data_IF_777163764955
#
_entry.id   IF_777163764955
#
_cell.length_a   1.000
_cell.length_b   1.000
_cell.length_c   1.000
_cell.angle_alpha   90.00
_cell.angle_beta   90.00
_cell.angle_gamma   90.00
#
_symmetry.space_group_name_H-M   'P 1'
#
loop_
_entity.id
_entity.type
_entity.pdbx_description
1 polymer ?
#
# COMPACT_ATOMS: atom_id res chain seq x y z
N UNK A 1 14.07 -6.18 -10.51
CA UNK A 1 15.24 -7.13 -9.83
C UNK A 1 14.88 -8.13 -10.06
N UNK A 2 15.80 -8.92 -10.47
CA UNK A 2 16.01 -10.68 -10.24
C UNK A 2 16.83 -11.03 -8.96
N UNK A 3 16.33 -12.21 -8.49
CA UNK A 3 16.91 -12.20 -7.43
C UNK A 3 18.10 -13.12 -7.88
N UNK A 4 19.24 -13.70 -7.46
CA UNK A 4 20.16 -14.31 -7.80
C UNK A 4 20.20 -15.54 -6.86
N UNK A 5 20.07 -16.79 -7.86
CA UNK A 5 19.51 -18.11 -7.25
C UNK A 5 20.94 -18.49 -6.82
N UNK A 6 22.29 -18.10 -7.27
CA UNK A 6 23.27 -19.13 -6.74
C UNK A 6 23.39 -18.55 -5.28
N UNK A 7 23.50 -17.16 -4.98
CA UNK A 7 23.67 -16.65 -3.85
C UNK A 7 22.88 -17.17 -2.53
N UNK A 8 21.35 -17.76 -3.08
CA UNK A 8 20.11 -18.14 -2.59
C UNK A 8 20.64 -19.70 -2.36
N UNK A 9 20.81 -20.04 -3.06
CA UNK A 9 21.25 -21.47 -3.17
C UNK A 9 22.27 -21.71 -1.93
N UNK A 10 23.73 -21.03 -2.43
CA UNK A 10 24.52 -20.88 -1.13
C UNK A 10 23.95 -20.62 0.28
N UNK A 11 23.40 -19.96 0.49
CA UNK A 11 22.64 -19.48 2.08
C UNK A 11 22.32 -20.47 2.56
N UNK A 12 21.94 -21.61 2.39
CA UNK A 12 21.45 -22.76 3.46
C UNK A 12 20.13 -22.03 4.01
N UNK A 13 19.49 -21.57 3.47
CA UNK A 13 18.09 -21.31 3.78
C UNK A 13 16.90 -22.68 4.11
N UNK A 14 16.36 -22.69 4.90
CA UNK A 14 15.14 -23.54 5.75
C UNK A 14 13.88 -23.08 4.62
N UNK A 15 13.38 -22.69 4.42
CA UNK A 15 12.66 -21.78 3.33
C UNK A 15 12.58 -20.03 2.95
N UNK A 16 12.10 -20.00 1.76
CA UNK A 16 12.18 -18.72 0.98
C UNK A 16 10.77 -18.20 1.11
N UNK A 17 10.28 -16.93 1.95
CA UNK A 17 9.33 -16.02 1.77
C UNK A 17 8.88 -15.40 0.92
N UNK A 18 8.20 -15.63 -0.03
CA UNK A 18 8.39 -14.92 -1.71
C UNK A 18 6.74 -14.19 -1.73
N UNK A 19 6.67 -13.07 -2.39
CA UNK A 19 5.34 -12.59 -2.74
C UNK A 19 4.47 -13.44 -3.38
N UNK A 20 3.33 -13.62 -3.52
CA UNK A 20 2.65 -14.95 -4.79
C UNK A 20 2.12 -13.70 -5.67
N UNK A 21 2.36 -12.32 -5.95
CA UNK A 21 2.06 -11.67 -7.09
C UNK A 21 2.75 -12.01 -8.46
N UNK A 22 1.48 -12.19 -9.26
CA UNK A 22 2.24 -11.95 -10.65
C UNK A 22 3.29 -11.13 -10.97
N UNK A 23 4.23 -11.94 -11.65
CA UNK A 23 5.25 -11.08 -12.32
C UNK A 23 5.98 -10.41 -11.30
N UNK A 24 6.11 -10.65 -9.86
CA UNK A 24 7.31 -10.13 -8.90
C UNK A 24 8.44 -10.59 -9.07
N UNK A 25 8.74 -11.23 -10.26
CA UNK A 25 10.18 -11.37 -10.49
C UNK A 25 10.94 -12.15 -9.71
N UNK A 26 10.20 -13.30 -8.59
CA UNK A 26 10.86 -14.12 -8.17
C UNK A 26 11.89 -14.98 -9.23
N UNK A 27 11.73 -14.86 -10.60
CA UNK A 27 12.15 -16.27 -11.06
C UNK A 27 11.93 -17.62 -11.24
N UNK A 28 12.85 -18.49 -11.60
CA UNK A 28 12.40 -20.01 -11.12
C UNK A 28 13.26 -19.91 -9.59
N UNK A 29 12.84 -19.51 -8.60
CA UNK A 29 13.16 -19.64 -7.48
C UNK A 29 12.79 -21.14 -6.60
N UNK A 30 11.76 -21.30 -7.47
CA UNK A 30 11.81 -23.28 -7.31
C UNK A 30 12.30 -23.98 -7.63
N UNK A 31 13.19 -23.96 -8.48
CA UNK A 31 14.37 -24.46 -8.82
C UNK A 31 15.12 -25.29 -8.28
N UNK A 32 15.92 -24.08 -6.78
CA UNK A 32 16.15 -24.29 -5.56
C UNK A 32 16.23 -25.40 -4.93
N UNK A 33 14.76 -25.89 -5.35
CA UNK A 33 14.72 -26.97 -4.12
C UNK A 33 14.24 -26.65 -2.67
N UNK A 34 14.43 -25.27 -2.00
CA UNK A 34 14.23 -24.39 -0.99
C UNK A 34 12.84 -25.07 -0.93
N UNK A 35 11.62 -24.64 0.26
CA UNK A 35 10.69 -24.82 0.45
C UNK A 35 10.16 -23.21 0.15
N UNK A 36 8.93 -22.73 -0.40
CA UNK A 36 8.30 -21.54 -0.45
C UNK A 36 7.12 -21.22 0.38
N UNK A 37 7.16 -20.30 0.95
CA UNK A 37 6.13 -19.79 1.76
C UNK A 37 5.79 -18.19 1.19
N UNK A 38 4.63 -18.31 0.58
CA UNK A 38 4.31 -17.39 0.16
C UNK A 38 3.01 -16.46 1.14
N UNK A 39 4.05 -15.05 1.16
CA UNK A 39 3.10 -13.96 1.98
C UNK A 39 2.79 -12.80 1.03
N UNK A 40 1.49 -13.15 1.20
CA UNK A 40 0.10 -12.97 0.52
C UNK A 40 -0.51 -10.99 1.70
N UNK A 41 0.21 -11.11 2.60
CA UNK A 41 -0.20 -9.93 3.66
C UNK A 41 -1.04 -8.12 2.20
N UNK A 42 0.02 -8.43 1.43
CA UNK A 42 -0.73 -6.93 0.82
C UNK A 42 -2.16 -7.11 -0.04
N UNK A 43 -2.67 -8.91 -0.01
CA UNK A 43 -3.87 -9.29 -0.19
C UNK A 43 -5.08 -8.80 0.97
N UNK A 44 -4.65 -8.46 2.10
CA UNK A 44 -5.77 -8.64 3.04
C UNK A 44 -6.30 -7.13 3.19
N UNK A 45 -7.77 -7.34 3.57
CA UNK A 45 -9.04 -6.73 3.55
C UNK A 45 -8.90 -4.94 4.29
N UNK A 46 -8.05 -5.45 5.32
CA UNK A 46 -8.05 -4.80 6.41
C UNK A 46 -6.75 -4.34 7.32
N UNK A 47 -6.37 -3.67 7.54
CA UNK A 47 -5.03 -2.54 8.08
C UNK A 47 -4.96 -4.02 9.20
N UNK A 48 -5.82 -4.40 10.26
CA UNK A 48 -4.89 -5.40 10.96
C UNK A 48 -4.67 -6.36 10.72
N UNK A 49 -5.86 -7.19 9.73
CA UNK A 49 -5.63 -8.12 8.97
C UNK A 49 -4.07 -8.40 8.42
N UNK A 50 -3.93 -7.22 7.79
CA UNK A 50 -2.32 -7.19 7.40
C UNK A 50 -1.57 -7.00 8.69
N UNK A 51 -1.87 -6.54 9.76
CA UNK A 51 -0.54 -6.29 11.03
C UNK A 51 -0.50 -7.95 11.60
N UNK A 52 -1.73 -8.44 11.34
CA UNK A 52 -1.58 -10.00 11.79
C UNK A 52 -0.92 -11.24 11.51
N UNK A 53 -0.43 -10.73 10.16
CA UNK A 53 1.05 -11.50 9.56
C UNK A 53 2.28 -11.14 10.37
N UNK A 54 2.46 -10.47 11.01
CA UNK A 54 3.83 -10.25 12.02
C UNK A 54 3.39 -11.59 13.12
N UNK A 55 2.34 -12.12 13.61
CA UNK A 55 1.94 -13.02 14.18
C UNK A 55 2.63 -14.54 13.43
N UNK A 56 2.30 -14.91 11.97
CA UNK A 56 2.71 -15.42 11.09
C UNK A 56 4.21 -15.96 11.48
N UNK A 57 4.73 -14.97 11.06
CA UNK A 57 6.38 -14.57 11.44
C UNK A 57 6.73 -14.98 12.42
N UNK A 58 6.14 -14.43 13.64
CA UNK A 58 6.73 -14.56 15.42
C UNK A 58 6.69 -16.37 14.96
N UNK A 59 5.60 -17.42 14.35
CA UNK A 59 4.91 -18.87 14.17
C UNK A 59 6.34 -19.43 14.00
N UNK A 60 6.81 -18.83 12.22
CA UNK A 60 8.26 -19.29 11.99
C UNK A 60 9.45 -18.92 12.75
N UNK A 61 9.50 -18.28 13.53
CA UNK A 61 10.62 -17.70 13.99
C UNK A 61 10.40 -18.17 15.98
N UNK A 62 9.88 -18.75 16.13
CA UNK A 62 9.92 -18.78 17.45
C UNK A 62 9.62 -17.79 18.43
N UNK A 63 8.79 -16.79 18.01
CA UNK A 63 8.83 -15.15 18.35
C UNK A 63 7.65 -14.87 19.05
N UNK A 64 6.52 -15.96 19.24
CA UNK A 64 5.24 -15.80 19.38
C UNK A 64 4.83 -14.75 20.35
N UNK A 65 5.60 -15.12 21.54
CA UNK A 65 4.73 -13.60 22.76
C UNK A 65 5.61 -12.46 22.58
N UNK A 66 6.42 -12.76 21.44
CA UNK A 66 7.26 -11.11 20.93
C UNK A 66 6.27 -10.38 19.75
N UNK A 67 5.52 -11.30 18.90
CA UNK A 67 4.47 -10.85 17.99
C UNK A 67 3.58 -10.61 18.63
N UNK A 68 3.05 -11.58 18.67
CA UNK A 68 1.78 -11.01 20.27
C UNK A 68 1.22 -9.96 20.77
N UNK A 69 2.79 -9.69 21.69
CA UNK A 69 3.07 -8.53 22.43
C UNK A 69 2.70 -7.06 21.05
N UNK A 70 3.18 -7.09 19.85
CA UNK A 70 3.52 -6.61 19.24
C UNK A 70 2.59 -5.82 18.33
N UNK A 71 1.74 -7.10 18.20
CA UNK A 71 0.33 -6.85 17.65
C UNK A 71 -0.70 -6.58 18.53
N UNK A 72 -1.25 -6.27 19.83
CA UNK A 72 -1.63 -5.67 20.74
C UNK A 72 -1.28 -4.47 20.75
N UNK A 73 -0.57 -4.06 20.30
CA UNK A 73 0.30 -2.41 20.56
C UNK A 73 0.08 -1.94 19.07
N UNK A 74 0.13 -2.38 17.99
CA UNK A 74 -0.72 -2.09 16.51
C UNK A 74 -2.35 -1.85 16.93
N UNK A 75 -2.54 -2.88 16.86
CA UNK A 75 -4.16 -3.40 17.69
C UNK A 75 -4.68 -1.74 18.30
N UNK A 76 -4.35 -1.18 19.31
CA UNK A 76 -4.47 -0.47 20.48
C UNK A 76 -4.15 0.76 19.61
N UNK A 77 -3.07 1.04 19.10
CA UNK A 77 -2.84 2.12 19.02
C UNK A 77 -3.51 2.94 17.51
N UNK A 78 -4.20 1.72 16.59
CA UNK A 78 -4.80 1.90 15.18
C UNK A 78 -6.34 2.00 15.69
N UNK A 79 -7.05 1.42 16.46
CA UNK A 79 -8.34 1.36 17.54
C UNK A 79 -8.66 2.72 18.18
N UNK A 80 -7.68 3.26 19.15
CA UNK A 80 -7.72 4.48 19.28
C UNK A 80 -7.80 5.35 18.55
N UNK A 81 -6.79 5.91 17.56
CA UNK A 81 -6.59 6.51 15.93
C UNK A 81 -8.03 7.20 15.52
N UNK A 82 -8.79 5.51 15.13
CA UNK A 82 -10.48 5.27 14.59
C UNK A 82 -10.92 5.50 15.15
N UNK A 83 -11.06 5.20 17.06
CA UNK A 83 -11.89 6.41 17.74
C UNK A 83 -12.08 7.49 17.30
N UNK A 84 -11.08 8.36 17.55
CA UNK A 84 -10.52 9.48 17.73
C UNK A 84 -11.25 10.61 16.61
N UNK A 85 -11.87 9.59 15.13
CA UNK A 85 -11.87 10.70 14.33
C UNK A 85 -13.59 10.18 14.01
N UNK A 86 -14.03 9.10 14.58
CA UNK A 86 -15.25 8.38 14.23
C UNK A 86 -16.17 9.32 14.47
N UNK A 87 -16.00 10.71 15.41
CA UNK A 87 -16.96 11.42 15.36
C UNK A 87 -16.85 12.61 14.32
N UNK A 88 -15.72 12.87 13.63
CA UNK A 88 -15.52 14.16 12.45
C UNK A 88 -16.62 13.64 11.25
N UNK A 89 -17.55 14.69 11.17
CA UNK A 89 -18.41 15.49 9.81
C UNK A 89 -17.69 15.53 8.42
N UNK A 90 -16.64 16.22 8.87
CA UNK A 90 -16.26 16.64 7.44
C UNK A 90 -15.58 15.63 7.04
N UNK A 91 -15.37 15.00 6.04
CA UNK A 91 -14.39 13.71 5.62
C UNK A 91 -13.48 14.74 4.30
N UNK A 92 -12.64 14.90 4.32
CA UNK A 92 -12.03 15.48 2.76
C UNK A 92 -12.05 14.16 1.90
N UNK A 93 -12.10 14.84 0.76
CA UNK A 93 -11.97 14.13 -0.52
C UNK A 93 -10.74 13.87 -1.28
N UNK A 94 -10.07 12.62 -0.77
CA UNK A 94 -9.05 11.58 -0.94
C UNK A 94 -8.32 11.30 -2.10
N UNK A 95 -7.87 11.61 -3.08
CA UNK A 95 -7.29 11.03 -3.83
C UNK A 95 -5.55 10.75 -3.79
N UNK A 96 -5.45 9.62 -3.71
CA UNK A 96 -3.65 9.15 -3.80
C UNK A 96 -2.63 8.97 -5.02
N UNK A 97 -1.64 8.53 -4.44
CA UNK A 97 -0.28 8.27 -5.64
C UNK A 97 -0.38 8.96 -6.97
N UNK A 98 0.05 8.08 -7.58
CA UNK A 98 0.43 9.18 -9.13
C UNK A 98 0.24 8.24 -10.10
N UNK A 99 0.51 8.90 -11.33
CA UNK A 99 0.48 8.34 -12.73
C UNK A 99 2.07 7.08 -12.66
N UNK A 100 2.31 5.94 -13.11
CA UNK A 100 3.02 5.18 -13.27
C UNK A 100 3.12 4.48 -14.91
N UNK A 101 3.99 5.04 -15.84
CA UNK A 101 4.15 4.32 -17.33
C UNK A 101 2.41 5.00 -17.82
N UNK A 102 2.03 4.27 -18.11
CA UNK A 102 0.26 4.47 -19.03
C UNK A 102 -0.51 4.77 -18.24
N UNK A 103 -0.62 4.49 -16.47
CA UNK A 103 -1.28 3.95 -16.38
C UNK A 103 -1.16 4.44 -14.51
N UNK A 104 -2.47 4.92 -13.77
CA UNK A 104 -2.68 5.13 -12.46
C UNK A 104 -2.63 4.69 -11.70
N UNK A 105 -1.84 3.95 -10.88
CA UNK A 105 -2.61 2.54 -10.47
C UNK A 105 -3.04 3.32 -8.86
N UNK A 106 -4.19 2.35 -7.80
CA UNK A 106 -4.86 3.07 -7.28
C UNK A 106 -5.35 2.10 -6.29
N UNK A 107 -5.43 1.81 -5.20
CA UNK A 107 -6.20 0.50 -4.46
C UNK A 107 -7.70 0.52 -4.43
N UNK A 108 -8.25 -0.31 -4.95
CA UNK A 108 -9.57 -0.50 -4.46
C UNK A 108 -10.22 0.15 -3.05
N UNK A 109 -11.26 0.32 -2.95
CA UNK A 109 -12.04 0.39 -1.39
C UNK A 109 -12.09 -0.67 -0.83
N UNK A 110 -11.91 -1.92 -1.19
CA UNK A 110 -12.26 -3.37 -0.36
C UNK A 110 -10.38 -3.34 -0.15
N UNK A 111 -9.69 -2.85 -0.45
CA UNK A 111 -8.42 -3.19 0.33
C UNK A 111 -7.60 -2.77 1.81
N UNK A 112 -6.73 -3.17 2.30
CA UNK A 112 -6.60 -2.55 3.92
C UNK A 112 -6.05 -1.02 3.35
N UNK A 113 -5.69 -0.88 2.41
CA UNK A 113 -5.33 0.73 2.03
C UNK A 113 -6.92 1.71 1.96
N UNK A 114 -7.64 1.18 1.16
CA UNK A 114 -9.04 1.62 1.07
C UNK A 114 -10.12 1.97 2.81
N UNK A 115 -9.52 0.88 3.36
CA UNK A 115 -9.70 0.85 4.67
C UNK A 115 -9.69 1.69 5.32
N UNK A 116 -7.84 1.59 5.31
CA UNK A 116 -7.39 2.62 6.19
C UNK A 116 -7.49 3.88 5.87
N UNK A 117 -7.70 4.45 4.89
CA UNK A 117 -8.27 6.01 4.60
C UNK A 117 -9.73 6.12 4.94
N UNK A 118 -10.66 5.24 4.91
CA UNK A 118 -11.84 5.38 5.26
C UNK A 118 -11.99 5.60 7.09
N UNK A 119 -10.97 4.63 7.69
CA UNK A 119 -10.90 4.51 8.91
C UNK A 119 -10.15 6.09 9.80
N UNK A 120 -8.91 6.51 8.96
CA UNK A 120 -9.00 8.01 8.83
C UNK A 120 -9.58 9.37 8.66
N UNK A 121 -10.53 8.63 9.04
CA UNK A 121 -11.98 9.88 8.31
C UNK A 121 -11.82 10.52 7.02
N UNK A 122 -10.92 9.51 6.03
CA UNK A 122 -11.09 10.40 4.82
C UNK A 122 -12.28 9.87 4.23
N UNK A 123 -12.89 10.68 2.87
CA UNK A 123 -13.79 10.30 2.00
C UNK A 123 -13.23 9.70 0.61
N UNK A 124 -12.82 8.67 0.85
CA UNK A 124 -11.57 8.07 -0.70
C UNK A 124 -12.12 7.82 -1.59
N UNK A 125 -12.00 8.60 -2.82
CA UNK A 125 -12.64 8.63 -3.97
C UNK A 125 -12.92 7.33 -5.28
N UNK A 126 -12.25 6.84 -4.78
CA UNK A 126 -12.37 4.79 -5.07
C UNK A 126 -13.03 3.55 -4.17
N UNK A 127 -13.50 4.37 -3.04
CA UNK A 127 -14.13 3.79 -2.34
C UNK A 127 -14.96 2.66 -2.71
N UNK A 128 -16.12 3.08 -3.54
CA UNK A 128 -16.72 2.03 -3.58
C UNK A 128 -16.57 1.21 -4.90
N UNK A 129 -15.03 0.74 -5.35
CA UNK A 129 -14.30 -0.20 -5.71
C UNK A 129 -14.14 -1.11 -4.99
N UNK A 130 -14.01 -2.64 -4.67
CA UNK A 130 -14.12 -3.46 -4.41
C UNK A 130 -13.06 -4.67 -4.49
N UNK A 131 -12.62 -4.06 -5.11
CA UNK A 131 -11.25 -4.93 -5.47
C UNK A 131 -9.93 -4.69 -4.12
N UNK A 132 -9.55 -5.94 -4.02
CA UNK A 132 -8.52 -5.56 -2.80
C UNK A 132 -7.04 -5.52 -2.83
N UNK A 133 -6.92 -5.23 -4.67
CA UNK A 133 -5.63 -5.02 -4.96
C UNK A 133 -5.65 -3.56 -5.49
N UNK A 134 -4.38 -3.21 -6.53
CA UNK A 134 -4.38 -2.04 -7.21
C UNK A 134 -5.28 -1.88 -8.00
N UNK A 135 -5.63 -0.94 -8.87
CA UNK A 135 -6.95 -0.96 -10.07
C UNK A 135 -5.78 -0.05 -10.85
N UNK A 136 -5.40 -0.26 -12.48
CA UNK A 136 -5.16 0.29 -13.11
C UNK A 136 -6.72 1.34 -14.02
N UNK A 137 -6.13 2.97 -14.05
CA UNK A 137 -7.09 3.70 -14.66
C UNK A 137 -6.11 4.52 -15.60
N UNK A 138 -6.50 5.13 -16.01
CA UNK A 138 -6.15 6.18 -17.06
C UNK A 138 -5.85 7.45 -15.95
N UNK A 139 -5.51 8.09 -16.69
CA UNK A 139 -5.35 9.89 -16.55
C UNK A 139 -6.48 10.60 -16.04
N UNK A 140 -7.19 10.29 -17.65
CA UNK A 140 -8.44 10.97 -17.79
C UNK A 140 -9.61 10.76 -16.77
N UNK A 141 -9.61 9.35 -16.43
CA UNK A 141 -10.66 8.67 -15.42
C UNK A 141 -10.24 9.21 -13.88
N UNK A 142 -8.88 9.56 -13.86
CA UNK A 142 -8.90 9.78 -12.69
C UNK A 142 -8.68 11.06 -12.48
N UNK A 143 -8.39 12.28 -13.16
CA UNK A 143 -8.97 13.19 -13.61
C UNK A 143 -10.03 13.87 -13.14
N UNK A 144 -11.00 12.98 -14.28
CA UNK A 144 -12.82 13.45 -14.07
C UNK A 144 -13.45 13.28 -12.46
N UNK A 145 -12.40 11.94 -11.89
CA UNK A 145 -13.15 11.75 -10.51
C UNK A 145 -12.47 12.84 -9.37
N UNK A 146 -11.40 13.27 -9.71
CA UNK A 146 -10.39 13.86 -8.80
C UNK A 146 -9.64 14.86 -8.57
N UNK A 147 -10.06 15.88 -9.79
CA UNK A 147 -9.78 16.99 -9.92
C UNK A 147 -10.11 18.20 -8.92
N UNK A 148 -10.92 17.79 -7.95
CA UNK A 148 -11.60 18.70 -6.98
C UNK A 148 -11.47 18.06 -5.65
N UNK A 149 -10.31 17.33 -6.04
CA UNK A 149 -10.18 16.64 -4.66
C UNK A 149 -10.03 17.42 -3.41
N UNK A 150 -10.10 17.16 -1.86
CA UNK A 150 -9.12 17.98 -1.16
C UNK A 150 -7.67 18.04 -0.96
N UNK A 151 -7.65 16.99 -0.61
CA UNK A 151 -6.13 16.31 -0.68
C UNK A 151 -6.01 15.09 -1.59
N UNK A 152 -4.56 15.22 -1.79
CA UNK A 152 -3.88 14.42 -2.71
C UNK A 152 -2.46 13.71 -1.88
N UNK A 153 -2.77 12.53 -1.55
CA UNK A 153 -1.58 11.82 -0.92
C UNK A 153 -0.42 10.91 -1.53
N UNK A 154 0.43 11.52 -2.11
CA UNK A 154 1.66 10.40 -2.37
C UNK A 154 2.71 9.70 -1.62
N UNK A 155 2.24 8.64 -1.99
CA UNK A 155 3.09 7.14 -1.43
C UNK A 155 4.83 7.67 -2.26
N UNK A 156 5.61 7.92 -1.42
CA UNK A 156 6.91 8.07 -2.01
C UNK A 156 8.38 7.84 -1.02
N UNK A 157 8.83 6.42 -1.77
CA UNK A 157 9.90 6.37 -0.94
C UNK A 157 11.28 5.74 -1.18
N UNK A 158 11.83 7.61 -1.60
CA UNK A 158 12.94 7.76 -2.30
C UNK A 158 13.51 8.79 -1.19
N UNK A 159 14.81 9.31 -1.17
CA UNK A 159 15.76 9.35 0.09
C UNK A 159 15.60 10.96 -0.03
N UNK A 160 14.86 11.58 -1.62
CA UNK A 160 15.05 12.90 -1.46
C UNK A 160 13.29 12.97 -1.48
N UNK A 161 12.96 14.12 -0.70
CA UNK A 161 12.01 14.93 -0.84
C UNK A 161 11.10 15.33 -2.28
N UNK A 162 10.04 14.72 -2.22
CA UNK A 162 8.83 14.95 -3.69
C UNK A 162 8.80 16.32 -3.79
N UNK A 163 8.69 17.03 -4.40
CA UNK A 163 8.45 17.90 -5.20
C UNK A 163 7.78 18.89 -6.01
N UNK A 164 6.59 19.64 -5.76
CA UNK A 164 5.71 20.12 -7.11
C UNK A 164 7.04 20.64 -8.12
N UNK A 165 7.86 21.21 -8.21
CA UNK A 165 8.52 20.97 -9.20
C UNK A 165 8.76 19.98 -10.17
N UNK A 166 9.64 19.11 -9.48
CA UNK A 166 9.45 17.83 -9.95
C UNK A 166 8.52 17.25 -10.48
N UNK A 167 7.34 17.13 -9.93
CA UNK A 167 6.37 16.49 -10.11
C UNK A 167 5.47 17.12 -11.71
N UNK A 168 5.77 18.39 -11.83
CA UNK A 168 5.37 19.03 -12.85
C UNK A 168 6.48 18.41 -14.09
N UNK A 169 7.99 18.90 -14.12
CA UNK A 169 8.44 17.82 -14.55
C UNK A 169 8.15 16.75 -15.04
N UNK A 170 7.81 15.89 -14.98
CA UNK A 170 7.50 14.44 -14.56
C UNK A 170 6.21 14.70 -15.69
N UNK A 171 5.31 15.41 -15.09
CA UNK A 171 3.93 15.04 -15.91
C UNK A 171 3.22 16.56 -15.07
N UNK A 172 3.49 17.54 -16.34
CA UNK A 172 2.50 18.94 -15.74
C UNK A 172 1.03 18.95 -16.08
N UNK A 173 0.49 18.34 -16.45
CA UNK A 173 -1.32 17.92 -16.24
C UNK A 173 -1.64 17.46 -14.74
N UNK A 174 -1.09 17.29 -13.86
CA UNK A 174 -1.01 17.19 -12.48
C UNK A 174 -1.13 18.77 -11.70
N UNK A 175 -0.70 19.88 -12.42
CA UNK A 175 -0.95 21.15 -11.90
C UNK A 175 -2.08 21.41 -12.20
N UNK A 176 -3.23 20.33 -12.96
CA UNK A 176 -4.50 21.12 -12.92
C UNK A 176 -5.47 20.11 -11.68
N UNK A 177 -4.88 19.62 -10.77
CA UNK A 177 -5.59 19.33 -9.64
C UNK A 177 -5.53 20.45 -8.61
N UNK A 178 -6.96 20.52 -8.13
CA UNK A 178 -7.23 21.59 -7.05
C UNK A 178 -5.87 21.78 -5.90
N UNK A 179 -6.20 20.05 -4.98
CA UNK A 179 -4.48 20.05 -3.84
C UNK A 179 -3.58 20.05 -4.56
N UNK A 180 -3.07 20.34 -5.90
CA UNK A 180 -1.92 20.79 -6.14
C UNK A 180 -1.65 22.35 -6.04
N UNK A 181 -3.07 23.03 -6.51
CA UNK A 181 -3.06 24.84 -6.87
C UNK A 181 -2.78 25.32 -5.27
N UNK A 182 -3.58 24.30 -4.47
CA UNK A 182 -4.21 24.72 -2.85
C UNK A 182 -2.84 24.36 -2.21
N UNK A 183 -1.78 23.78 -2.36
CA UNK A 183 -1.10 23.07 -2.01
C UNK A 183 -0.93 22.13 -0.87
N UNK A 184 -1.98 20.71 -1.23
CA UNK A 184 -2.23 19.98 -0.35
C UNK A 184 -2.17 18.76 -0.51
N UNK A 185 -0.97 18.28 -1.21
CA UNK A 185 -0.01 17.30 -1.23
C UNK A 185 0.80 16.72 -0.35
#
# INVERSE_FOLDING_TARGET
>A
MHPDLERITTATADALLVSPFQNAGNGNVSATGIPLIACADYMEPTPLGQAEWMKFYGLLFGCEARSDFLFTQVETAYDSLRCAVSAVKERPRLMIDMKQGAAWYVPGGGSYLGQMYADAGADYIFSTRDESGAIPLSFESVYAAAREADVWLVKYGQAADLTYNKLAADFGPYSNFRPWRERRM
#
